data_IF_678470272588
#
_entry.id   IF_678470272588
#
_cell.length_a   1.000
_cell.length_b   1.000
_cell.length_c   1.000
_cell.angle_alpha   90.00
_cell.angle_beta   90.00
_cell.angle_gamma   90.00
#
_symmetry.space_group_name_H-M   'P 1'
#
loop_
_entity.id
_entity.type
_entity.pdbx_description
1 polymer ?
#
# COMPACT_ATOMS: atom_id res chain seq x y z
N UNK A 1 28.17 16.67 -1.88
CA UNK A 1 27.33 16.04 -1.93
C UNK A 1 26.78 15.11 -0.82
N UNK A 2 27.29 14.15 -0.59
CA UNK A 2 27.25 13.17 0.12
C UNK A 2 27.32 13.91 1.79
N UNK A 3 28.22 14.08 1.75
CA UNK A 3 28.63 15.40 2.91
C UNK A 3 27.20 15.96 3.84
N UNK A 4 26.24 16.28 2.92
CA UNK A 4 25.15 17.21 3.29
C UNK A 4 23.95 15.28 3.74
N UNK A 5 24.23 14.82 3.55
CA UNK A 5 23.27 13.63 3.72
C UNK A 5 23.60 12.66 5.06
N UNK A 6 25.20 13.11 5.29
CA UNK A 6 25.93 12.81 6.55
C UNK A 6 25.27 13.26 7.89
N UNK A 7 25.24 14.58 7.82
CA UNK A 7 24.21 15.55 8.92
C UNK A 7 22.67 15.06 9.22
N UNK A 8 21.99 14.61 8.61
CA UNK A 8 20.65 13.89 8.97
C UNK A 8 21.11 12.89 9.42
N UNK A 9 20.39 12.38 10.89
CA UNK A 9 20.58 11.51 11.64
C UNK A 9 18.89 10.03 10.92
N UNK A 10 19.69 9.25 10.27
CA UNK A 10 18.80 8.22 9.67
C UNK A 10 18.34 7.42 10.51
N UNK A 11 16.75 7.84 10.51
CA UNK A 11 16.09 6.96 11.52
C UNK A 11 15.06 5.74 10.53
N UNK A 12 15.00 4.66 12.14
CA UNK A 12 14.45 3.35 11.04
C UNK A 12 12.49 4.57 11.06
N UNK A 13 12.04 4.37 9.70
CA UNK A 13 10.52 4.46 9.69
C UNK A 13 9.64 4.06 10.55
N UNK A 14 8.49 4.10 11.35
CA UNK A 14 8.04 3.70 12.10
C UNK A 14 7.48 2.44 11.67
N UNK A 15 6.69 2.41 10.29
CA UNK A 15 6.75 1.17 9.42
C UNK A 15 7.49 -0.20 9.74
N UNK A 16 8.86 0.62 10.04
CA UNK A 16 10.23 -1.19 9.38
C UNK A 16 10.54 -1.21 11.18
N UNK A 17 10.21 -0.28 12.25
CA UNK A 17 10.80 -0.52 13.45
C UNK A 17 10.79 -2.22 13.88
N UNK A 18 9.44 -2.86 13.88
CA UNK A 18 9.68 -4.14 13.87
C UNK A 18 10.17 -5.36 13.03
N UNK A 19 10.54 -4.81 12.00
CA UNK A 19 11.32 -5.59 11.11
C UNK A 19 12.70 -5.46 11.20
N UNK A 20 13.58 -4.15 11.27
CA UNK A 20 15.20 -3.86 11.48
C UNK A 20 15.28 -3.24 12.82
N UNK A 21 16.12 -3.43 13.32
CA UNK A 21 16.80 -2.29 14.48
C UNK A 21 17.82 -1.01 13.83
N UNK A 22 17.72 -0.42 14.81
CA UNK A 22 17.99 0.90 13.91
C UNK A 22 19.54 1.20 13.53
N UNK A 23 20.43 0.33 14.49
CA UNK A 23 22.03 0.36 13.83
C UNK A 23 21.85 -0.27 12.53
N UNK A 24 21.25 -1.46 12.47
CA UNK A 24 20.98 -2.62 10.48
C UNK A 24 20.50 -1.76 9.78
N UNK A 25 19.41 -0.82 9.95
CA UNK A 25 18.79 0.26 9.04
C UNK A 25 19.76 1.33 8.65
N UNK A 26 20.40 1.88 9.55
CA UNK A 26 21.49 2.69 8.99
C UNK A 26 22.53 2.34 8.37
N UNK A 27 22.66 0.64 8.60
CA UNK A 27 23.92 0.27 7.53
C UNK A 27 23.43 0.05 6.37
N UNK A 28 21.98 -0.41 6.17
CA UNK A 28 21.12 -0.71 4.82
C UNK A 28 20.86 0.50 3.99
N UNK A 29 20.82 1.69 4.92
CA UNK A 29 20.28 3.36 3.76
C UNK A 29 21.67 3.53 3.43
N UNK A 30 22.79 3.47 4.25
CA UNK A 30 24.25 3.63 3.71
C UNK A 30 24.67 2.80 2.74
N UNK A 31 24.31 0.84 2.79
CA UNK A 31 24.92 0.45 1.22
C UNK A 31 23.99 0.92 0.54
N UNK A 32 22.83 1.41 0.42
CA UNK A 32 22.03 1.47 -0.98
C UNK A 32 22.34 2.69 -1.58
N UNK A 33 22.65 4.19 -0.64
CA UNK A 33 23.15 4.85 -1.04
C UNK A 33 24.98 5.31 -1.91
N UNK A 34 25.27 4.26 -1.23
CA UNK A 34 26.89 3.85 -1.72
C UNK A 34 26.58 3.03 -3.22
N UNK A 35 25.59 2.37 -3.11
CA UNK A 35 25.59 1.31 -4.13
C UNK A 35 24.82 2.23 -5.53
N UNK A 36 23.59 3.03 -5.09
CA UNK A 36 23.62 4.02 -6.33
C UNK A 36 24.82 4.73 -6.55
N UNK A 37 25.15 5.35 -6.04
CA UNK A 37 26.73 6.54 -5.94
C UNK A 37 27.70 5.22 -7.34
N UNK A 38 27.73 4.00 -6.97
CA UNK A 38 28.53 3.54 -7.66
C UNK A 38 28.38 3.55 -9.48
N UNK A 39 27.23 2.91 -9.27
CA UNK A 39 25.89 3.20 -10.43
C UNK A 39 25.70 4.63 -11.19
N UNK A 40 25.91 5.64 -10.35
CA UNK A 40 26.07 6.86 -11.09
C UNK A 40 24.90 7.97 -11.10
N UNK A 41 23.68 7.08 -9.95
CA UNK A 41 22.97 7.82 -9.85
C UNK A 41 23.10 8.99 -8.30
N UNK A 42 22.86 10.60 -9.05
CA UNK A 42 22.63 11.36 -8.71
C UNK A 42 21.43 11.71 -8.04
N UNK A 43 21.86 10.99 -6.25
CA UNK A 43 20.90 11.14 -5.13
C UNK A 43 20.88 12.84 -4.66
N UNK A 44 19.81 13.15 -4.11
CA UNK A 44 18.93 14.51 -3.73
C UNK A 44 19.09 14.31 -2.44
N UNK A 45 18.01 13.69 -2.39
CA UNK A 45 17.97 13.25 -0.63
C UNK A 45 17.17 12.39 -0.10
N UNK A 46 17.28 11.50 0.89
CA UNK A 46 17.10 10.48 1.96
C UNK A 46 15.63 10.73 2.75
N UNK A 47 14.37 10.07 2.89
CA UNK A 47 13.68 10.76 3.74
C UNK A 47 12.53 9.55 4.23
N UNK A 48 12.43 8.76 5.45
CA UNK A 48 11.68 7.89 5.11
C UNK A 48 11.21 6.89 4.44
N UNK A 49 12.71 5.89 4.19
CA UNK A 49 12.50 4.78 3.39
C UNK A 49 11.94 5.51 1.81
N UNK A 50 12.18 6.80 1.59
CA UNK A 50 12.28 7.15 0.07
C UNK A 50 13.56 7.72 0.00
N UNK A 51 14.10 7.73 -1.16
CA UNK A 51 15.63 8.12 -1.79
C UNK A 51 14.61 8.75 -3.04
N UNK A 52 15.38 10.15 -3.06
CA UNK A 52 14.91 11.04 -3.96
C UNK A 52 16.24 10.96 -5.02
N UNK A 53 16.39 11.31 -5.89
CA UNK A 53 17.55 11.58 -7.23
C UNK A 53 16.85 12.09 -8.60
N UNK A 54 17.70 12.66 -8.36
CA UNK A 54 17.55 13.83 -9.93
C UNK A 54 17.41 12.66 -11.10
N UNK A 55 16.68 12.49 -12.23
CA UNK A 55 16.02 12.23 -13.25
C UNK A 55 16.53 12.98 -14.33
N UNK A 56 16.14 12.86 -15.73
CA UNK A 56 16.31 13.47 -16.86
C UNK A 56 15.75 15.17 -17.14
N UNK A 57 14.78 14.39 -16.24
CA UNK A 57 13.61 15.59 -16.68
C UNK A 57 13.42 16.16 -15.21
N UNK A 58 12.66 15.24 -14.20
CA UNK A 58 11.87 15.29 -12.66
C UNK A 58 13.30 14.45 -12.04
N UNK A 59 12.89 14.82 -10.80
CA UNK A 59 13.43 14.33 -9.79
C UNK A 59 12.74 12.52 -9.57
N UNK A 60 13.26 11.50 -9.74
CA UNK A 60 13.16 9.87 -9.09
C UNK A 60 12.86 9.30 -7.74
N UNK A 61 12.04 8.87 -7.46
CA UNK A 61 12.03 8.28 -6.00
C UNK A 61 12.31 6.70 -5.84
N UNK A 62 12.98 6.27 -4.72
CA UNK A 62 13.19 5.06 -4.71
C UNK A 62 12.66 4.58 -3.64
N UNK A 63 11.42 3.82 -3.57
CA UNK A 63 10.57 3.40 -2.14
C UNK A 63 11.50 1.92 -1.66
N UNK A 64 12.13 2.20 -0.22
CA UNK A 64 12.61 0.86 0.17
C UNK A 64 11.80 0.39 0.94
N UNK A 65 10.71 0.22 0.98
CA UNK A 65 9.67 -1.21 1.46
C UNK A 65 9.75 -2.52 0.72
N UNK A 66 10.04 -2.43 -0.32
CA UNK A 66 9.90 -3.99 -0.84
C UNK A 66 11.53 -4.10 -0.99
N UNK A 67 12.77 -3.50 -0.94
CA UNK A 67 13.88 -3.67 -0.68
C UNK A 67 14.34 -4.07 0.68
N UNK A 68 13.93 -3.36 1.88
CA UNK A 68 14.29 -3.57 3.19
C UNK A 68 13.64 -4.93 3.42
N UNK A 69 12.62 -5.46 3.08
CA UNK A 69 11.63 -6.92 3.15
C UNK A 69 12.86 -7.90 2.60
N UNK A 70 13.26 -7.90 1.34
CA UNK A 70 13.99 -8.99 1.17
C UNK A 70 15.65 -8.83 1.76
N UNK A 71 16.31 -8.12 2.20
CA UNK A 71 17.24 -7.33 2.92
C UNK A 71 16.97 -8.48 4.09
N UNK A 72 15.78 -8.59 5.08
CA UNK A 72 16.49 -8.69 6.13
C UNK A 72 15.83 -10.59 5.89
N UNK A 73 15.08 -10.27 5.16
CA UNK A 73 15.28 -12.21 4.59
C UNK A 73 16.29 -12.87 3.78
N UNK A 74 17.48 -12.60 3.69
CA UNK A 74 18.44 -13.16 3.08
C UNK A 74 19.87 -13.17 4.01
N UNK A 75 20.57 -14.05 3.93
CA UNK A 75 21.64 -13.76 5.03
C UNK A 75 22.82 -12.69 4.89
N UNK A 76 23.74 -12.41 6.11
CA UNK A 76 24.52 -11.05 5.78
C UNK A 76 25.04 -10.98 4.95
N UNK A 77 25.92 -12.16 4.64
CA UNK A 77 26.50 -12.14 3.19
C UNK A 77 25.97 -11.49 2.27
N UNK A 78 25.07 -11.99 1.89
CA UNK A 78 24.22 -11.74 0.90
C UNK A 78 23.41 -10.33 0.85
N UNK A 79 23.32 -9.79 1.75
CA UNK A 79 22.69 -8.77 1.75
C UNK A 79 23.35 -7.13 0.91
N UNK A 80 24.49 -6.71 0.56
CA UNK A 80 24.89 -6.37 -0.41
C UNK A 80 24.91 -6.70 -1.70
N UNK A 81 24.89 -7.98 -1.81
CA UNK A 81 24.40 -8.37 -3.42
C UNK A 81 23.07 -8.17 -3.55
N UNK A 82 22.01 -8.10 -3.05
CA UNK A 82 20.79 -8.19 -2.90
C UNK A 82 20.08 -6.67 -3.03
N UNK A 83 21.08 -5.84 -2.75
CA UNK A 83 20.94 -4.29 -3.03
C UNK A 83 21.16 -3.96 -4.10
N UNK A 84 22.56 -4.61 -4.91
CA UNK A 84 22.83 -4.32 -6.12
C UNK A 84 22.14 -4.35 -7.04
N UNK A 85 21.87 -5.61 -6.53
CA UNK A 85 21.24 -6.68 -8.23
C UNK A 85 19.58 -6.09 -8.28
N UNK A 86 19.05 -5.37 -6.81
CA UNK A 86 17.89 -4.56 -6.72
C UNK A 86 18.09 -3.14 -7.74
N UNK A 87 18.74 -2.21 -7.30
CA UNK A 87 19.00 -1.56 -8.17
C UNK A 87 19.33 -1.09 -9.52
N UNK A 88 20.76 -2.79 -10.20
CA UNK A 88 21.30 -2.44 -11.45
C UNK A 88 19.88 -2.89 -12.03
N UNK A 89 18.85 -3.69 -12.02
CA UNK A 89 17.51 -4.25 -12.26
C UNK A 89 17.04 -2.84 -12.61
N UNK A 90 16.39 -2.32 -11.71
CA UNK A 90 16.40 -0.79 -11.98
C UNK A 90 16.76 0.58 -12.88
N UNK A 91 17.80 0.37 -13.21
CA UNK A 91 18.79 0.83 -14.24
C UNK A 91 18.71 0.10 -15.25
N UNK A 92 19.20 -0.82 -15.95
CA UNK A 92 18.67 -1.69 -17.16
C UNK A 92 17.62 -1.66 -17.63
N UNK A 93 16.22 -1.18 -17.14
CA UNK A 93 15.32 -0.63 -18.23
C UNK A 93 14.97 0.60 -18.20
N UNK A 94 15.81 1.77 -18.82
CA UNK A 94 15.51 3.20 -18.68
C UNK A 94 14.81 3.46 -20.15
N UNK A 95 14.99 2.52 -20.64
CA UNK A 95 14.45 2.45 -22.53
C UNK A 95 13.08 2.41 -22.47
N UNK A 96 12.27 1.30 -21.87
CA UNK A 96 10.93 0.69 -22.01
C UNK A 96 10.30 1.99 -21.66
N UNK A 97 10.18 2.65 -20.84
CA UNK A 97 9.44 3.72 -19.77
C UNK A 97 9.26 4.75 -20.74
N UNK A 98 10.26 5.71 -21.76
CA UNK A 98 9.76 6.88 -22.81
C UNK A 98 8.57 5.67 -23.87
N UNK A 99 8.69 4.33 -23.75
CA UNK A 99 7.35 3.74 -24.88
C UNK A 99 6.68 3.62 -24.32
N UNK A 100 6.89 2.98 -23.39
CA UNK A 100 5.32 3.08 -22.14
C UNK A 100 4.71 4.37 -22.26
N UNK A 101 4.99 5.41 -21.97
CA UNK A 101 3.92 6.87 -22.02
C UNK A 101 3.78 7.49 -23.67
N UNK A 102 4.70 6.46 -24.78
CA UNK A 102 4.26 6.64 -26.16
C UNK A 102 3.35 6.04 -26.89
N UNK A 103 2.60 4.87 -26.17
CA UNK A 103 2.12 4.21 -26.40
C UNK A 103 1.30 3.63 -25.55
N UNK A 104 -0.23 4.00 -25.24
CA UNK A 104 -0.99 3.32 -24.50
C UNK A 104 -1.55 1.80 -24.72
N UNK A 105 -1.62 1.56 -25.77
CA UNK A 105 -1.98 0.47 -26.14
C UNK A 105 -1.35 -0.68 -25.17
N UNK A 106 0.05 -0.46 -25.14
CA UNK A 106 1.13 -1.31 -24.63
C UNK A 106 1.27 -1.08 -23.19
N UNK A 107 1.08 -0.15 -22.87
CA UNK A 107 0.75 0.72 -21.39
C UNK A 107 -0.28 -0.22 -20.76
N UNK A 108 -1.36 -0.13 -20.64
CA UNK A 108 -2.66 -0.39 -20.47
C UNK A 108 -2.85 -1.79 -19.44
N UNK A 109 -2.02 -2.86 -19.93
CA UNK A 109 -2.04 -3.90 -19.43
C UNK A 109 -1.18 -4.31 -18.03
N UNK A 110 -0.29 -3.05 -18.00
CA UNK A 110 0.90 -2.98 -16.86
C UNK A 110 0.02 -1.87 -15.41
N UNK A 111 -1.25 -1.08 -16.13
CA UNK A 111 -2.36 -0.38 -15.12
C UNK A 111 -2.82 -1.13 -14.19
N UNK A 112 -2.07 -0.86 -13.01
CA UNK A 112 -2.98 -1.20 -11.60
C UNK A 112 -3.38 -0.37 -10.58
N UNK A 113 -3.98 -0.28 -9.68
CA UNK A 113 -4.01 0.91 -8.80
C UNK A 113 -3.39 -0.12 -7.15
N UNK A 114 -2.79 1.05 -6.44
CA UNK A 114 -2.33 0.50 -4.75
C UNK A 114 -2.90 1.64 -3.95
N UNK A 115 -3.58 0.74 -3.01
CA UNK A 115 -3.73 1.70 -2.01
C UNK A 115 -2.91 1.73 -0.85
N UNK A 116 -2.80 3.19 -0.89
CA UNK A 116 -1.50 4.02 0.21
C UNK A 116 -2.07 4.89 1.43
N UNK A 117 -1.23 4.32 2.64
CA UNK A 117 -1.56 5.74 3.49
C UNK A 117 -1.41 7.10 2.91
N UNK A 118 -2.25 8.25 3.14
CA UNK A 118 -1.72 10.13 2.58
C UNK A 118 -0.72 10.76 2.62
N UNK A 119 0.22 9.86 3.38
CA UNK A 119 1.61 10.86 4.07
C UNK A 119 2.65 9.83 3.07
N UNK A 120 2.42 9.03 2.43
CA UNK A 120 3.35 8.30 2.09
C UNK A 120 4.89 9.05 1.09
N UNK A 121 4.52 10.02 0.67
CA UNK A 121 5.19 11.14 0.23
C UNK A 121 4.73 12.81 -0.15
N UNK A 122 5.69 13.46 0.26
CA UNK A 122 5.58 14.83 0.48
C UNK A 122 5.32 15.22 -1.01
N UNK A 123 5.54 14.61 -2.05
CA UNK A 123 4.90 14.98 -3.55
C UNK A 123 4.02 14.37 -3.91
N UNK A 124 2.60 13.58 -3.01
CA UNK A 124 1.62 12.97 -3.64
C UNK A 124 0.81 13.82 -4.57
N UNK A 125 0.75 15.19 -4.38
CA UNK A 125 0.14 15.67 -5.63
C UNK A 125 0.71 15.86 -7.00
N UNK A 126 1.74 15.16 -7.38
CA UNK A 126 2.43 15.24 -8.38
C UNK A 126 1.96 13.34 -9.12
N UNK A 127 1.13 12.88 -8.41
CA UNK A 127 0.83 11.31 -9.00
C UNK A 127 -1.00 11.07 -9.19
N UNK A 128 -1.02 10.32 -10.30
CA UNK A 128 -2.36 10.17 -9.96
C UNK A 128 -2.53 9.22 -9.28
N UNK A 129 -3.60 10.23 -8.51
CA UNK A 129 -4.17 9.43 -7.28
C UNK A 129 -6.41 9.70 -7.21
N UNK A 130 -6.50 9.04 -6.75
CA UNK A 130 -8.20 9.53 -6.23
C UNK A 130 -8.07 8.96 -4.95
N UNK A 131 -9.64 8.94 -3.47
CA UNK A 131 -9.59 8.31 -2.72
C UNK A 131 -11.14 7.81 -3.32
N UNK A 132 -10.85 6.63 -2.71
CA UNK A 132 -11.78 5.67 -2.85
C UNK A 132 -12.20 4.83 -1.29
N UNK A 133 -10.91 4.92 -0.13
CA UNK A 133 -11.36 4.76 1.18
C UNK A 133 -11.12 6.09 1.37
N UNK A 134 -11.87 6.68 3.03
CA UNK A 134 -11.53 7.64 3.19
C UNK A 134 -9.88 7.28 4.13
N UNK A 135 -9.26 8.55 4.03
CA UNK A 135 -7.97 8.69 4.65
C UNK A 135 -7.25 7.71 3.79
N UNK A 136 -7.53 7.15 2.55
CA UNK A 136 -6.54 6.38 2.20
C UNK A 136 -6.56 6.71 0.83
N UNK A 137 -5.56 6.84 0.23
CA UNK A 137 -4.69 6.94 -1.50
C UNK A 137 -5.09 6.14 -2.33
N UNK A 138 -5.94 5.77 -3.69
CA UNK A 138 -5.64 4.91 -4.56
C UNK A 138 -4.64 5.24 -5.45
N UNK A 139 -3.54 5.07 -5.76
CA UNK A 139 -2.86 5.73 -6.62
C UNK A 139 -2.26 4.73 -7.70
N UNK A 140 -2.10 5.48 -8.98
CA UNK A 140 -2.46 4.68 -10.33
C UNK A 140 -1.03 4.41 -10.57
N UNK A 141 -0.69 3.07 -10.96
CA UNK A 141 0.57 2.21 -10.82
C UNK A 141 1.26 1.97 -12.47
N UNK A 142 2.20 1.84 -13.01
CA UNK A 142 2.20 0.02 -13.48
C UNK A 142 3.33 -0.70 -12.96
N UNK A 143 2.72 -2.17 -13.11
CA UNK A 143 3.10 -3.01 -12.00
C UNK A 143 4.08 -4.26 -13.33
N UNK A 144 5.09 -4.01 -13.05
CA UNK A 144 6.31 -5.02 -13.51
C UNK A 144 6.97 -6.05 -12.24
N UNK A 145 6.87 -6.83 -13.04
CA UNK A 145 7.21 -7.87 -12.13
C UNK A 145 8.68 -8.10 -10.60
N UNK A 146 9.07 -6.81 -11.18
CA UNK A 146 10.06 -6.55 -9.78
C UNK A 146 9.98 -5.30 -9.58
N UNK A 147 8.63 -4.37 -9.19
CA UNK A 147 8.41 -2.65 -9.40
C UNK A 147 7.46 -2.18 -9.45
N UNK A 148 7.13 -1.33 -9.05
CA UNK A 148 5.86 -0.58 -9.24
C UNK A 148 6.47 0.70 -9.72
N UNK A 149 6.01 1.57 -10.71
CA UNK A 149 6.46 2.34 -11.34
C UNK A 149 4.65 3.49 -11.10
N UNK A 150 4.76 4.67 -10.15
CA UNK A 150 3.90 5.41 -9.45
C UNK A 150 3.73 6.55 -10.75
N UNK A 151 2.23 6.66 -11.36
CA UNK A 151 2.37 7.04 -12.82
C UNK A 151 2.42 8.50 -11.88
N UNK A 152 2.78 9.61 -12.90
CA UNK A 152 2.53 11.03 -12.46
C UNK A 152 1.81 11.81 -13.48
N UNK A 153 1.45 12.50 -13.14
CA UNK A 153 0.41 13.30 -13.78
C UNK A 153 1.07 13.66 -15.27
N UNK A 154 1.67 14.47 -15.37
CA UNK A 154 2.47 14.77 -16.29
C UNK A 154 3.05 13.52 -17.49
N UNK A 155 2.94 12.16 -16.51
CA UNK A 155 3.15 11.20 -17.72
C UNK A 155 1.96 10.73 -18.24
N UNK A 156 0.60 10.81 -17.25
CA UNK A 156 0.06 10.11 -17.85
C UNK A 156 -1.20 11.20 -19.14
N UNK A 157 -1.06 12.41 -19.02
CA UNK A 157 -1.32 13.31 -19.83
C UNK A 157 -0.80 13.12 -21.18
N UNK A 158 0.37 12.35 -21.28
CA UNK A 158 0.83 11.96 -22.22
C UNK A 158 -0.56 10.75 -23.14
N UNK A 159 -0.89 10.38 -22.70
CA UNK A 159 -1.85 9.19 -22.93
C UNK A 159 -3.07 9.51 -23.94
N UNK A 160 -3.27 11.15 -23.33
CA UNK A 160 -4.92 11.57 -23.99
C UNK A 160 -6.18 11.15 -23.37
N UNK A 161 -5.70 9.98 -22.46
CA UNK A 161 -6.94 9.26 -21.65
C UNK A 161 -7.36 9.93 -20.53
N UNK A 162 -8.36 9.90 -20.15
CA UNK A 162 -8.72 10.65 -19.18
C UNK A 162 -8.79 9.84 -18.00
N UNK A 163 -8.52 10.16 -16.35
CA UNK A 163 -7.56 9.48 -15.58
C UNK A 163 -8.91 8.82 -14.92
N UNK A 164 -10.19 8.97 -14.75
CA UNK A 164 -11.11 7.88 -14.35
C UNK A 164 -11.50 6.38 -15.52
N UNK A 165 -11.22 6.79 -16.64
CA UNK A 165 -11.10 5.92 -17.47
C UNK A 165 -10.15 4.67 -17.03
N UNK A 166 -8.30 5.22 -16.59
CA UNK A 166 -7.62 4.99 -16.53
C UNK A 166 -7.43 3.84 -15.10
N UNK A 167 -8.22 4.81 -14.06
CA UNK A 167 -8.58 3.66 -12.99
C UNK A 167 -9.51 2.55 -13.19
N UNK A 168 -10.38 2.71 -13.94
CA UNK A 168 -11.33 1.58 -14.52
C UNK A 168 -10.51 0.45 -15.23
N UNK A 169 -9.44 0.71 -16.31
CA UNK A 169 -8.63 -0.21 -17.10
C UNK A 169 -7.81 -0.78 -15.52
N UNK A 170 -7.36 -0.33 -14.67
CA UNK A 170 -6.72 -0.63 -13.70
C UNK A 170 -7.56 -1.64 -12.72
N UNK A 171 -8.17 -1.06 -12.77
CA UNK A 171 -9.22 -2.26 -11.45
C UNK A 171 -9.68 -3.52 -12.30
N UNK A 172 -9.93 -3.17 -13.80
CA UNK A 172 -10.14 -4.38 -14.60
C UNK A 172 -8.67 -5.66 -14.71
N UNK A 173 -7.08 -5.26 -14.29
CA UNK A 173 -6.12 -5.46 -14.49
C UNK A 173 -5.96 -6.21 -13.34
N UNK A 174 -6.84 -5.25 -11.61
CA UNK A 174 -6.79 -6.09 -10.16
C UNK A 174 -7.46 -7.34 -10.07
N UNK A 175 -8.59 -7.29 -11.31
CA UNK A 175 -9.81 -8.21 -11.18
C UNK A 175 -9.18 -9.68 -11.50
N UNK A 176 -8.06 -9.72 -12.04
CA UNK A 176 -7.35 -11.07 -13.15
C UNK A 176 -6.19 -11.44 -11.98
N UNK A 177 -6.00 -10.67 -10.86
CA UNK A 177 -4.87 -11.02 -10.17
C UNK A 177 -4.98 -11.88 -9.45
N UNK A 178 -4.32 -13.16 -8.75
CA UNK A 178 -4.43 -14.06 -8.00
C UNK A 178 -4.41 -13.71 -6.35
N UNK A 179 -5.96 -13.16 -6.25
CA UNK A 179 -6.06 -12.91 -4.27
C UNK A 179 -6.65 -14.16 -3.86
N UNK A 180 -6.11 -14.79 -3.28
CA UNK A 180 -6.58 -16.05 -2.82
C UNK A 180 -7.51 -15.78 -1.36
N UNK A 181 -9.08 -16.08 -1.16
CA UNK A 181 -9.91 -15.69 -0.36
C UNK A 181 -9.72 -16.83 0.61
N UNK A 182 -9.73 -16.68 1.93
CA UNK A 182 -9.90 -17.36 2.32
C UNK A 182 -11.09 -17.21 3.91
N UNK A 183 -12.17 -18.18 3.92
CA UNK A 183 -13.00 -18.26 5.28
C UNK A 183 -12.17 -18.31 6.82
N UNK A 184 -12.99 -17.53 7.33
CA UNK A 184 -12.11 -17.79 9.16
C UNK A 184 -13.55 -17.67 9.77
N UNK A 185 -13.92 -18.63 10.87
CA UNK A 185 -14.63 -18.28 11.98
C UNK A 185 -13.91 -17.71 12.99
N UNK A 186 -14.73 -16.49 12.97
CA UNK A 186 -13.82 -15.49 14.40
C UNK A 186 -14.83 -15.93 15.68
N UNK A 187 -14.22 -15.92 16.61
CA UNK A 187 -15.09 -16.05 18.02
C UNK A 187 -15.82 -17.31 17.89
N UNK A 188 -15.72 -18.34 17.33
CA UNK A 188 -16.62 -19.51 16.78
C UNK A 188 -18.03 -18.89 16.22
N UNK A 189 -18.08 -17.73 15.44
CA UNK A 189 -19.47 -16.99 15.72
C UNK A 189 -19.70 -16.18 14.34
N UNK A 190 -18.62 -15.75 13.91
CA UNK A 190 -18.28 -14.66 12.70
C UNK A 190 -17.82 -14.89 12.01
N UNK A 191 -18.36 -15.58 10.86
CA UNK A 191 -17.17 -15.26 9.00
C UNK A 191 -16.40 -13.93 8.98
N UNK A 192 -15.48 -14.22 8.92
CA UNK A 192 -14.66 -13.27 8.21
C UNK A 192 -13.58 -13.83 7.00
N UNK A 193 -13.38 -13.09 5.80
CA UNK A 193 -13.07 -13.34 4.94
C UNK A 193 -11.85 -12.93 4.87
N UNK A 194 -10.71 -13.43 4.69
CA UNK A 194 -9.32 -12.76 4.66
C UNK A 194 -8.48 -13.45 3.39
N UNK A 195 -8.61 -12.10 2.81
CA UNK A 195 -8.09 -11.59 1.49
C UNK A 195 -5.92 -11.90 1.86
N UNK A 196 -5.45 -12.78 1.15
CA UNK A 196 -4.60 -12.73 0.84
C UNK A 196 -3.78 -12.71 -0.38
N UNK A 197 -2.56 -11.84 -1.02
CA UNK A 197 -1.90 -11.54 -1.83
C UNK A 197 -0.61 -10.88 -1.58
N UNK A 198 0.49 -11.30 -2.62
CA UNK A 198 1.91 -10.49 -2.28
C UNK A 198 1.56 -9.13 -2.22
N UNK A 199 0.98 -7.96 -3.45
CA UNK A 199 0.54 -6.90 -3.46
C UNK A 199 -0.62 -6.03 -3.41
N UNK A 200 -1.66 -6.89 -3.64
CA UNK A 200 -2.92 -6.49 -3.98
C UNK A 200 -4.02 -6.60 -3.48
N UNK A 201 -4.36 -7.51 -2.75
CA UNK A 201 -4.99 -7.85 -1.92
C UNK A 201 -6.24 -6.21 -1.34
N UNK A 202 -5.45 -5.12 -0.81
CA UNK A 202 -6.12 -4.18 -0.43
C UNK A 202 -6.40 -3.55 -1.69
N UNK A 203 -5.68 -3.27 -2.89
CA UNK A 203 -6.34 -3.00 -4.22
C UNK A 203 -7.75 -4.11 -4.71
N UNK A 204 -7.81 -5.13 -4.63
CA UNK A 204 -9.31 -6.11 -4.73
C UNK A 204 -9.94 -5.74 -3.79
N UNK A 205 -9.94 -4.96 -2.84
CA UNK A 205 -10.96 -4.96 -1.83
C UNK A 205 -12.15 -3.74 -2.75
N UNK A 206 -10.84 -3.03 -3.67
CA UNK A 206 -12.29 -2.12 -4.30
C UNK A 206 -13.18 -2.74 -5.35
N UNK A 207 -12.91 -3.96 -5.68
CA UNK A 207 -14.05 -4.80 -6.22
C UNK A 207 -14.85 -5.34 -5.67
N UNK A 208 -15.78 -5.42 -4.22
CA UNK A 208 -16.03 -6.21 -3.14
C UNK A 208 -17.41 -6.35 -4.09
N UNK A 209 -18.10 -5.09 -4.23
CA UNK A 209 -19.67 -5.63 -5.25
C UNK A 209 -19.93 -5.93 -6.38
N UNK A 210 -18.57 -6.33 -7.09
CA UNK A 210 -18.31 -7.04 -8.21
C UNK A 210 -18.00 -8.21 -8.31
N UNK A 211 -16.87 -9.21 -7.15
CA UNK A 211 -16.42 -9.62 -7.26
C UNK A 211 -16.49 -10.32 -5.92
N UNK A 212 -17.10 -10.56 -4.55
CA UNK A 212 -16.63 -11.07 -3.53
C UNK A 212 -18.29 -10.53 -2.85
N UNK A 213 -19.61 -10.70 -3.38
CA UNK A 213 -20.99 -10.44 -3.14
C UNK A 213 -21.34 -11.14 -2.30
N UNK A 214 -20.67 -12.69 -1.83
CA UNK A 214 -20.73 -13.49 -0.45
C UNK A 214 -20.31 -12.45 0.56
N UNK A 215 -19.48 -11.88 0.71
CA UNK A 215 -18.99 -10.96 1.75
C UNK A 215 -19.41 -10.01 1.74
N UNK A 216 -20.93 -9.18 1.66
CA UNK A 216 -21.81 -8.02 1.76
C UNK A 216 -23.06 -8.82 2.30
N UNK A 217 -23.01 -8.37 3.83
CA UNK A 217 -24.52 -8.49 4.68
C UNK A 217 -25.75 -7.46 4.20
N UNK A 218 -26.57 -8.57 5.07
CA UNK A 218 -27.74 -7.25 4.93
C UNK A 218 -27.61 -6.00 5.32
N UNK A 219 -26.59 -5.66 5.92
CA UNK A 219 -26.45 -4.17 6.80
C UNK A 219 -25.00 -4.13 6.01
N UNK A 220 -24.51 -4.23 4.91
CA UNK A 220 -23.05 -4.05 4.01
C UNK A 220 -21.68 -5.04 4.72
N UNK A 221 -20.84 -4.07 4.62
CA UNK A 221 -19.44 -5.27 5.14
C UNK A 221 -18.69 -4.34 6.25
N UNK A 222 -17.49 -5.05 6.99
CA UNK A 222 -17.04 -4.43 8.09
C UNK A 222 -15.70 -4.49 7.15
N UNK A 223 -14.55 -3.69 6.65
CA UNK A 223 -13.55 -3.93 6.16
C UNK A 223 -12.37 -3.36 7.02
N UNK A 224 -11.32 -4.26 7.01
CA UNK A 224 -9.76 -3.72 7.55
C UNK A 224 -8.85 -3.82 6.79
N UNK A 225 -7.88 -3.11 6.63
CA UNK A 225 -6.84 -3.35 5.26
C UNK A 225 -5.32 -2.87 6.15
N UNK A 226 -5.10 -3.33 7.22
CA UNK A 226 -3.38 -3.38 7.97
C UNK A 226 -2.59 -3.30 6.73
N UNK A 227 -2.41 -3.86 6.02
CA UNK A 227 -1.20 -4.40 4.54
C UNK A 227 -1.88 -4.08 3.10
N UNK A 228 -0.92 -3.75 2.40
CA UNK A 228 -1.31 -4.23 1.23
C UNK A 228 -1.70 -5.73 0.09
N UNK A 229 -0.94 -6.82 1.71
CA UNK A 229 -0.90 -7.90 1.08
C UNK A 229 -2.13 -8.74 1.77
N UNK A 230 -2.85 -7.83 2.83
CA UNK A 230 -3.90 -8.52 3.77
C UNK A 230 -5.21 -7.54 4.19
N UNK A 231 -6.53 -8.32 3.92
CA UNK A 231 -7.29 -7.48 4.38
C UNK A 231 -7.97 -8.63 4.75
N UNK A 232 -9.57 -7.89 5.87
CA UNK A 232 -10.00 -8.74 6.60
C UNK A 232 -11.52 -7.77 5.82
N UNK A 233 -12.82 -9.29 5.96
CA UNK A 233 -13.92 -8.61 5.27
C UNK A 233 -14.81 -9.62 5.92
N UNK A 234 -15.79 -8.56 6.97
CA UNK A 234 -17.16 -9.27 7.45
C UNK A 234 -18.36 -8.58 6.77
N UNK A 235 -19.40 -9.91 6.57
CA UNK A 235 -20.52 -9.18 6.01
C UNK A 235 -20.95 -8.99 7.68
N UNK A 236 -21.70 -7.43 7.61
CA UNK A 236 -22.42 -7.48 8.64
C UNK A 236 -23.84 -7.94 8.23
N UNK A 237 -24.57 -9.08 9.19
CA UNK A 237 -25.76 -9.50 9.00
C UNK A 237 -26.94 -9.36 9.84
N UNK A 238 -26.26 -8.73 11.30
CA UNK A 238 -26.55 -9.01 12.85
C UNK A 238 -25.80 -7.32 13.14
N UNK A 239 -26.35 -7.09 14.46
CA UNK A 239 -26.03 -5.89 15.23
C UNK A 239 -25.32 -6.03 16.20
N UNK A 240 -24.75 -7.68 16.49
CA UNK A 240 -23.62 -7.87 17.46
C UNK A 240 -22.80 -8.35 16.54
N UNK A 241 -21.80 -7.86 15.63
CA UNK A 241 -21.07 -7.61 15.03
C UNK A 241 -19.95 -6.44 15.44
N UNK A 242 -20.12 -5.51 16.12
CA UNK A 242 -19.08 -5.13 16.90
C UNK A 242 -18.43 -5.41 18.01
N UNK A 243 -18.86 -6.42 18.83
CA UNK A 243 -18.34 -7.66 19.39
C UNK A 243 -16.92 -8.22 17.98
N UNK A 244 -17.13 -8.44 17.05
CA UNK A 244 -16.02 -8.99 16.43
C UNK A 244 -14.62 -8.04 16.57
N UNK A 245 -15.11 -6.76 16.60
CA UNK A 245 -14.15 -5.27 16.45
C UNK A 245 -13.09 -5.40 17.07
N UNK A 246 -12.81 -5.88 18.11
CA UNK A 246 -11.79 -6.44 19.23
C UNK A 246 -10.62 -6.95 19.13
N UNK A 247 -11.62 -7.76 18.52
CA UNK A 247 -10.83 -9.63 17.91
C UNK A 247 -9.64 -9.10 16.93
N UNK A 248 -10.89 -8.55 15.75
CA UNK A 248 -10.05 -7.99 14.22
C UNK A 248 -9.50 -7.08 14.56
N UNK A 249 -9.43 -6.21 15.20
CA UNK A 249 -8.52 -4.82 15.39
C UNK A 249 -6.98 -5.64 15.80
N UNK A 250 -7.25 -6.75 16.95
CA UNK A 250 -5.63 -7.74 17.65
C UNK A 250 -4.75 -7.74 16.11
N UNK A 251 -6.18 -8.86 15.39
CA UNK A 251 -5.44 -9.32 14.06
C UNK A 251 -4.77 -8.36 13.76
N UNK A 252 -5.43 -7.48 13.00
CA UNK A 252 -5.31 -6.63 12.15
C UNK A 252 -3.38 -5.80 12.20
N UNK A 253 -3.55 -5.64 14.00
CA UNK A 253 -2.42 -4.69 14.62
C UNK A 253 -1.46 -5.82 14.21
N UNK A 254 -1.31 -6.86 14.59
CA UNK A 254 -0.52 -8.28 14.27
C UNK A 254 0.07 -7.98 12.60
N UNK A 255 -0.53 -7.98 11.63
CA UNK A 255 -0.02 -7.82 10.32
C UNK A 255 0.47 -6.24 10.23
N UNK A 256 -0.32 -5.22 10.19
CA UNK A 256 0.35 -3.70 10.23
C UNK A 256 1.83 -3.80 11.28
N UNK A 257 2.22 -4.54 12.26
CA UNK A 257 3.60 -3.88 12.87
C UNK A 257 4.70 -5.28 12.35
N UNK A 258 4.29 -6.04 11.54
CA UNK A 258 5.20 -7.38 10.82
C UNK A 258 5.56 -6.98 9.41
N UNK A 259 4.25 -6.20 8.69
CA UNK A 259 4.82 -5.59 7.39
C UNK A 259 5.41 -4.40 6.88
N UNK A 260 5.98 -4.18 6.28
CA UNK A 260 6.81 -2.71 5.93
C UNK A 260 5.77 -1.91 5.23
N UNK A 261 4.79 -3.14 4.49
CA UNK A 261 3.39 -1.94 3.39
C UNK A 261 2.38 -2.13 4.19
N UNK A 262 2.36 -1.70 5.40
CA UNK A 262 1.18 -1.05 6.22
C UNK A 262 0.80 -0.02 6.02
N UNK A 263 -1.10 -0.17 5.42
CA UNK A 263 -1.65 1.06 5.39
C UNK A 263 -2.38 1.63 6.73
N UNK A 264 -3.38 0.44 7.22
CA UNK A 264 -4.34 1.76 8.17
C UNK A 264 -5.02 0.54 8.97
N UNK A 265 -5.05 1.58 10.66
CA UNK A 265 -5.41 0.49 11.50
C UNK A 265 -6.89 0.91 11.82
N UNK A 266 -7.67 1.27 10.64
CA UNK A 266 -9.15 2.08 10.58
C UNK A 266 -10.04 1.10 9.85
N UNK A 267 -10.92 0.84 10.46
CA UNK A 267 -11.66 0.18 10.07
C UNK A 267 -13.08 0.63 8.84
N UNK A 268 -13.63 0.15 8.21
CA UNK A 268 -14.40 1.02 7.27
C UNK A 268 -16.18 0.27 7.15
N UNK A 269 -16.86 0.78 6.66
CA UNK A 269 -18.12 0.28 6.52
C UNK A 269 -18.40 0.24 4.89
N UNK A 270 -18.64 -1.00 4.15
CA UNK A 270 -19.04 -0.60 2.91
C UNK A 270 -20.24 -0.71 2.99
N UNK A 271 -21.38 -0.27 1.82
CA UNK A 271 -22.63 -0.29 1.39
C UNK A 271 -23.23 0.32 0.73
N UNK A 272 -23.97 -0.38 -0.43
CA UNK A 272 -24.24 0.23 -1.78
C UNK A 272 -23.14 1.26 -2.51
N UNK A 273 -21.71 1.07 -2.56
CA UNK A 273 -20.58 1.38 -3.12
C UNK A 273 -20.36 2.67 -2.00
N UNK A 274 -20.70 2.66 -1.04
CA UNK A 274 -20.12 3.78 -0.19
C UNK A 274 -19.19 3.16 0.85
N UNK A 275 -18.72 3.72 0.93
CA UNK A 275 -17.27 3.78 2.14
C UNK A 275 -17.42 4.98 3.17
N UNK A 276 -17.34 4.17 4.29
CA UNK A 276 -17.53 5.24 5.86
C UNK A 276 -16.77 4.43 6.59
N UNK A 277 -15.78 5.52 7.49
CA UNK A 277 -15.13 5.22 8.25
C UNK A 277 -16.05 4.96 9.65
N UNK A 278 -15.40 3.68 10.48
CA UNK A 278 -15.23 3.94 11.72
C UNK A 278 -14.42 4.84 12.80
N UNK A 279 -15.37 5.39 13.68
CA UNK A 279 -15.32 6.06 14.56
C UNK A 279 -14.63 5.74 15.48
N UNK A 280 -12.88 6.44 15.55
CA UNK A 280 -12.16 5.72 16.59
C UNK A 280 -11.77 6.37 17.82
N UNK A 281 -11.82 7.09 19.30
CA UNK A 281 -11.69 7.51 20.29
C UNK A 281 -10.79 6.75 21.05
N UNK A 282 -9.22 7.59 21.03
CA UNK A 282 -8.41 7.34 22.42
C UNK A 282 -8.68 7.73 23.48
N UNK A 283 -9.00 6.99 24.51
CA UNK A 283 -9.46 7.03 25.85
C UNK A 283 -8.31 7.16 26.66
N UNK A 284 -8.49 8.26 27.90
CA UNK A 284 -7.22 9.01 28.71
C UNK A 284 -7.03 7.31 29.15
N UNK A 285 -7.18 6.17 29.61
CA UNK A 285 -6.56 4.96 30.01
C UNK A 285 -5.59 4.36 28.73
N UNK A 286 -5.31 4.73 27.75
CA UNK A 286 -4.76 3.93 26.72
C UNK A 286 -5.62 3.13 25.67
N UNK A 287 -7.10 3.10 26.27
CA UNK A 287 -7.84 1.89 25.31
C UNK A 287 -8.67 2.53 24.47
N UNK A 288 -8.79 2.15 23.23
CA UNK A 288 -10.00 2.38 22.38
C UNK A 288 -10.96 2.37 22.16
N UNK A 289 -11.36 3.13 21.73
CA UNK A 289 -13.14 2.92 21.60
C UNK A 289 -13.86 3.00 20.13
N UNK A 290 -14.28 2.18 19.59
CA UNK A 290 -14.44 1.95 18.30
C UNK A 290 -16.28 1.97 18.05
N UNK A 291 -16.32 2.73 17.28
CA UNK A 291 -18.02 3.59 17.04
C UNK A 291 -18.37 3.35 15.69
N UNK A 292 -19.81 2.59 15.28
CA UNK A 292 -20.43 2.55 14.14
C UNK A 292 -20.70 4.09 13.48
N UNK A 293 -20.21 4.29 12.23
CA UNK A 293 -20.63 5.40 11.49
C UNK A 293 -22.31 5.46 11.71
N UNK A 294 -22.84 6.78 11.85
CA UNK A 294 -23.84 7.16 12.37
C UNK A 294 -24.94 6.49 11.21
N UNK A 295 -25.23 6.60 9.78
CA UNK A 295 -25.83 5.59 9.17
C UNK A 295 -26.09 4.37 9.00
N UNK A 296 -24.88 3.68 9.70
CA UNK A 296 -24.63 2.06 10.05
C UNK A 296 -25.71 1.91 10.85
N UNK A 297 -25.36 2.59 12.12
CA UNK A 297 -26.17 2.75 13.50
C UNK A 297 -28.19 2.84 13.27
N UNK A 298 -27.85 3.35 12.51
CA UNK A 298 -29.19 3.74 12.35
C UNK A 298 -30.75 2.64 11.57
N UNK A 299 -29.83 2.15 10.42
CA UNK A 299 -30.30 0.95 9.84
C UNK A 299 -30.16 -0.65 10.57
N UNK A 300 -29.40 -0.53 11.64
CA UNK A 300 -28.90 -1.75 12.50
C UNK A 300 -30.02 -1.65 13.60
N UNK A 301 -30.64 -1.04 14.02
CA UNK A 301 -31.39 -0.59 14.99
C UNK A 301 -33.03 -0.31 14.59
N UNK A 302 -32.90 -0.39 13.16
CA UNK A 302 -34.50 -0.27 12.99
C UNK A 302 -34.94 -1.65 13.06
#
# INVERSE_FOLDING_TARGET
>A
MLEFLRKKKIQVPDNYKNLIGQSDYEIFVNQCLNVLKDLGVNVISYENGDITYKGKNEDGHYFLDNLVRKYVQVDKENQLTEIKDHFKKLQETPYAYDYLFKDFDYAKQFLKVLIKPTDITPKIDDFVTRIDYPDLLTVLVLDFEDRFHYIRKDEAILWEVDFEELFKIALVNISQENVEIRKHLFDDKFDVYVLLSGDFSASFSLLIDTHMDFAIGEYGSLIGIPTKGTVFIHPITTNDFMDLTSTLYNEMERFYNEDPSNISMDLYWFDKKVLKLFNKTWNDNGTITISMPDELKKIVNE
#
